data_IF_909632171316
#
_entry.id   IF_909632171316
#
_cell.length_a   1.000
_cell.length_b   1.000
_cell.length_c   1.000
_cell.angle_alpha   90.00
_cell.angle_beta   90.00
_cell.angle_gamma   90.00
#
_symmetry.space_group_name_H-M   'P 1'
#
loop_
_entity.id
_entity.type
_entity.pdbx_description
1 polymer ?
#
# COMPACT_ATOMS: atom_id res chain seq x y z
N UNK A 1 -16.79 -3.77 -15.22
CA UNK A 1 -15.90 -4.97 -16.03
C UNK A 1 -15.76 -6.17 -15.78
N UNK A 2 -16.63 -7.28 -16.82
CA UNK A 2 -16.31 -8.14 -15.73
C UNK A 2 -15.19 -8.75 -16.48
N UNK A 3 -14.27 -9.84 -16.05
CA UNK A 3 -12.83 -10.45 -16.31
C UNK A 3 -13.31 -11.49 -17.49
N UNK A 4 -14.70 -12.02 -17.53
CA UNK A 4 -14.66 -12.91 -18.98
C UNK A 4 -14.29 -12.43 -20.12
N UNK A 5 -14.58 -10.93 -20.15
CA UNK A 5 -14.15 -10.32 -21.85
C UNK A 5 -12.13 -10.42 -21.77
N UNK A 6 -11.62 -10.09 -20.48
CA UNK A 6 -10.10 -10.30 -20.86
C UNK A 6 -9.78 -12.11 -20.48
N UNK A 7 -10.47 -12.99 -19.86
CA UNK A 7 -10.36 -14.22 -20.52
C UNK A 7 -10.19 -14.28 -22.12
N UNK A 8 -12.12 -14.11 -22.73
CA UNK A 8 -12.21 -14.54 -24.08
C UNK A 8 -10.75 -13.81 -25.16
N UNK A 9 -10.47 -12.47 -24.70
CA UNK A 9 -9.17 -11.81 -25.53
C UNK A 9 -8.05 -12.53 -25.21
N UNK A 10 -7.69 -13.14 -24.27
CA UNK A 10 -6.16 -13.24 -23.69
C UNK A 10 -5.49 -14.33 -24.46
N UNK A 11 -6.33 -15.31 -24.84
CA UNK A 11 -5.51 -16.15 -26.05
C UNK A 11 -4.94 -17.38 -25.15
N UNK A 12 -4.26 -17.99 -25.85
CA UNK A 12 -3.90 -19.81 -24.82
C UNK A 12 -2.26 -19.80 -25.52
N UNK A 13 -1.57 -18.98 -26.16
CA UNK A 13 -0.19 -19.71 -26.27
C UNK A 13 0.57 -18.73 -26.46
N UNK A 14 1.67 -19.12 -26.22
CA UNK A 14 3.13 -18.08 -26.14
C UNK A 14 3.44 -17.32 -27.07
N UNK A 15 2.77 -17.59 -28.46
CA UNK A 15 2.60 -16.08 -29.22
C UNK A 15 2.08 -15.23 -28.87
N UNK A 16 0.89 -15.56 -28.15
CA UNK A 16 -0.57 -14.74 -27.93
C UNK A 16 0.65 -13.82 -26.74
N UNK A 17 1.11 -14.24 -25.56
CA UNK A 17 1.88 -13.36 -24.51
C UNK A 17 3.04 -12.47 -25.34
N UNK A 18 3.64 -12.89 -26.14
CA UNK A 18 4.89 -12.68 -26.47
C UNK A 18 3.76 -11.15 -27.57
N UNK A 19 2.83 -11.00 -28.47
CA UNK A 19 2.14 -10.11 -29.16
C UNK A 19 1.91 -9.44 -27.86
N UNK A 20 1.09 -9.57 -27.30
CA UNK A 20 0.82 -8.65 -25.92
C UNK A 20 1.84 -7.81 -25.06
N UNK A 21 2.58 -8.72 -25.23
CA UNK A 21 3.73 -7.58 -24.16
C UNK A 21 4.09 -6.80 -25.28
N UNK A 22 4.06 -6.87 -26.64
CA UNK A 22 5.12 -5.93 -27.75
C UNK A 22 4.03 -4.80 -28.18
N UNK A 23 2.43 -5.45 -27.69
CA UNK A 23 1.19 -4.96 -27.76
C UNK A 23 1.11 -4.91 -29.33
N UNK A 24 1.35 -5.21 -29.77
CA UNK A 24 0.44 -5.95 -31.37
C UNK A 24 -0.09 -6.95 -31.40
N UNK A 25 -1.50 -6.94 -30.83
CA UNK A 25 -2.61 -8.51 -30.77
C UNK A 25 -3.26 -8.10 -31.39
N UNK A 26 -3.21 -9.63 -32.23
CA UNK A 26 -4.59 -10.18 -33.03
C UNK A 26 -4.83 -8.81 -34.02
N UNK A 27 -3.47 -8.65 -34.49
CA UNK A 27 -3.63 -7.37 -35.68
C UNK A 27 -4.45 -5.55 -35.04
N UNK A 28 -4.60 -5.26 -33.48
CA UNK A 28 -4.41 -4.09 -33.08
C UNK A 28 -3.31 -3.52 -32.71
N UNK A 29 -3.02 -2.17 -32.53
CA UNK A 29 -1.72 -1.79 -31.24
C UNK A 29 -3.18 -1.61 -29.76
N UNK A 30 -1.89 -2.33 -29.30
CA UNK A 30 -2.88 -2.10 -27.93
C UNK A 30 -1.22 -1.25 -27.08
N UNK A 31 -1.74 0.19 -26.76
CA UNK A 31 -0.59 1.29 -26.30
C UNK A 31 -0.79 1.20 -24.97
N UNK A 32 -1.90 0.75 -24.21
CA UNK A 32 -2.03 1.10 -22.55
C UNK A 32 -1.43 -0.33 -21.80
N UNK A 33 -0.35 -0.06 -21.12
CA UNK A 33 0.10 -1.12 -20.48
C UNK A 33 -0.85 -2.13 -19.47
N UNK A 34 -1.18 -1.18 -18.88
CA UNK A 34 -2.38 -1.68 -18.16
C UNK A 34 -3.41 -2.48 -18.80
N UNK A 35 -3.99 -2.32 -19.93
CA UNK A 35 -4.57 -3.37 -20.78
C UNK A 35 -3.69 -4.51 -21.01
N UNK A 36 -2.45 -3.96 -21.71
CA UNK A 36 -1.82 -5.56 -21.94
C UNK A 36 -1.56 -6.72 -20.82
N UNK A 37 -1.40 -6.34 -19.14
CA UNK A 37 -1.27 -6.60 -18.14
C UNK A 37 -3.01 -7.34 -18.01
N UNK A 38 -3.39 -6.57 -18.08
CA UNK A 38 -5.12 -7.51 -18.19
C UNK A 38 -5.24 -8.63 -18.39
N UNK A 39 -4.97 -8.67 -20.36
CA UNK A 39 -4.76 -9.50 -21.35
C UNK A 39 -3.91 -10.66 -21.22
N UNK A 40 -2.71 -10.38 -20.60
CA UNK A 40 -1.87 -11.35 -19.94
C UNK A 40 -2.55 -12.21 -18.33
N UNK A 41 -3.46 -11.27 -17.67
CA UNK A 41 -3.52 -12.60 -16.78
C UNK A 41 -4.51 -13.42 -17.75
N UNK A 42 -5.66 -12.76 -18.20
CA UNK A 42 -6.51 -13.85 -19.20
C UNK A 42 -5.78 -14.80 -20.00
N UNK A 43 -4.98 -15.01 -20.71
CA UNK A 43 -3.81 -15.84 -21.67
C UNK A 43 -3.38 -17.03 -19.88
N UNK A 44 -3.04 -16.19 -18.95
CA UNK A 44 -2.29 -16.95 -18.26
C UNK A 44 -3.46 -18.13 -16.99
N UNK A 45 -4.75 -17.50 -17.12
CA UNK A 45 -6.39 -18.07 -16.75
C UNK A 45 -6.53 -19.10 -17.38
N UNK A 46 -6.15 -18.83 -18.53
CA UNK A 46 -6.87 -19.94 -19.84
C UNK A 46 -6.39 -21.13 -20.04
N UNK A 47 -5.11 -21.37 -19.45
CA UNK A 47 -3.82 -22.91 -19.61
C UNK A 47 -2.73 -22.45 -18.58
N UNK A 48 -2.95 -23.59 -17.70
CA UNK A 48 -2.03 -23.95 -16.63
C UNK A 48 -0.53 -23.86 -17.45
N UNK A 49 -0.24 -24.07 -18.56
CA UNK A 49 1.20 -24.43 -19.14
C UNK A 49 1.86 -23.08 -19.64
N UNK A 50 1.07 -22.36 -19.83
CA UNK A 50 1.03 -21.02 -20.63
C UNK A 50 1.29 -19.86 -18.82
N UNK A 51 0.77 -20.23 -17.90
CA UNK A 51 0.94 -19.41 -16.80
C UNK A 51 2.08 -19.05 -16.50
N UNK A 52 3.20 -20.04 -16.71
CA UNK A 52 4.46 -19.29 -16.01
C UNK A 52 5.42 -18.67 -17.18
N UNK A 53 5.38 -18.91 -18.69
CA UNK A 53 5.23 -18.13 -19.61
C UNK A 53 4.59 -16.69 -19.68
N UNK A 54 3.65 -16.54 -19.25
CA UNK A 54 2.69 -15.42 -19.55
C UNK A 54 3.11 -13.91 -18.69
N UNK A 55 3.44 -15.09 -17.02
CA UNK A 55 4.77 -14.15 -16.16
C UNK A 55 5.94 -13.57 -16.05
N UNK A 56 6.71 -14.77 -16.43
CA UNK A 56 8.57 -14.38 -16.38
C UNK A 56 9.02 -14.27 -17.88
N UNK A 57 8.07 -14.85 -19.05
CA UNK A 57 8.55 -15.02 -20.07
C UNK A 57 10.34 -16.16 -20.42
N UNK A 58 10.44 -16.35 -21.34
CA UNK A 58 11.43 -17.05 -21.84
C UNK A 58 12.25 -17.05 -21.40
N UNK A 59 13.25 -17.73 -21.27
CA UNK A 59 14.52 -17.43 -20.04
C UNK A 59 15.84 -16.82 -21.25
N UNK A 60 15.72 -16.76 -22.23
CA UNK A 60 16.53 -16.05 -22.94
C UNK A 60 16.54 -14.81 -23.55
N UNK A 61 15.15 -15.05 -24.44
CA UNK A 61 14.63 -13.97 -24.85
C UNK A 61 13.39 -13.38 -24.56
N UNK A 62 13.51 -13.24 -22.60
CA UNK A 62 12.29 -12.45 -22.20
C UNK A 62 11.11 -12.92 -22.34
N UNK A 63 10.12 -12.02 -22.07
CA UNK A 63 8.77 -11.91 -22.37
C UNK A 63 7.80 -12.10 -21.23
N UNK A 64 6.47 -12.01 -21.15
CA UNK A 64 5.41 -12.10 -20.05
C UNK A 64 5.57 -10.90 -19.44
N UNK A 65 4.97 -10.77 -18.29
CA UNK A 65 4.51 -10.00 -17.25
C UNK A 65 5.89 -9.00 -17.04
N UNK A 66 6.79 -9.65 -16.32
CA UNK A 66 8.34 -9.44 -16.09
C UNK A 66 9.06 -8.24 -17.69
N UNK A 67 9.19 -8.54 -18.38
CA UNK A 67 8.84 -8.08 -19.59
C UNK A 67 8.58 -6.31 -19.56
N UNK A 68 6.70 -6.08 -19.17
CA UNK A 68 6.39 -4.75 -18.88
C UNK A 68 6.99 -4.09 -17.42
N UNK A 69 7.01 -4.55 -16.88
CA UNK A 69 7.77 -3.79 -15.36
C UNK A 69 8.93 -4.07 -14.66
N UNK A 70 9.50 -4.86 -15.41
CA UNK A 70 11.52 -5.16 -14.94
C UNK A 70 12.32 -4.36 -16.41
N UNK A 71 13.45 -3.67 -15.33
CA UNK A 71 14.21 -3.57 -16.76
C UNK A 71 15.44 -2.79 -15.97
N UNK A 72 17.12 -3.28 -16.79
CA UNK A 72 18.12 -3.35 -15.84
C UNK A 72 18.28 -1.82 -15.17
N UNK A 73 17.45 -0.67 -15.55
CA UNK A 73 17.11 0.53 -15.06
C UNK A 73 15.76 0.68 -14.48
N UNK A 74 15.16 0.69 -13.75
CA UNK A 74 13.31 0.29 -13.70
C UNK A 74 12.49 1.57 -13.86
N UNK A 75 13.59 2.74 -14.51
CA UNK A 75 12.88 4.07 -15.17
C UNK A 75 12.83 4.11 -16.45
N UNK A 76 13.53 3.12 -16.93
CA UNK A 76 13.04 2.59 -18.45
C UNK A 76 12.22 1.36 -19.09
N UNK A 77 11.25 0.92 -17.33
CA UNK A 77 10.35 -0.33 -17.57
C UNK A 77 9.22 0.07 -18.13
N UNK A 78 8.39 -0.68 -19.37
CA UNK A 78 7.66 -0.21 -20.22
C UNK A 78 6.51 0.49 -19.28
N UNK A 79 6.16 -0.14 -18.05
CA UNK A 79 5.15 0.11 -17.05
C UNK A 79 5.47 1.46 -16.29
N UNK A 80 6.88 1.90 -16.27
CA UNK A 80 7.43 2.75 -15.32
C UNK A 80 7.42 4.28 -16.58
N UNK A 81 7.74 3.72 -17.90
CA UNK A 81 7.73 5.45 -18.70
C UNK A 81 6.34 5.78 -19.75
N UNK A 82 5.74 4.26 -19.86
CA UNK A 82 4.56 4.67 -20.74
C UNK A 82 3.19 4.65 -19.94
N UNK A 83 3.46 3.82 -18.46
CA UNK A 83 2.22 3.97 -18.08
C UNK A 83 2.26 5.14 -16.58
N UNK A 84 3.25 5.16 -15.67
CA UNK A 84 3.45 5.97 -14.53
C UNK A 84 3.72 6.95 -14.92
N UNK A 85 4.76 7.48 -15.52
CA UNK A 85 5.39 8.73 -15.82
C UNK A 85 3.91 9.94 -16.69
N UNK A 86 2.80 9.27 -17.70
CA UNK A 86 2.20 9.65 -18.17
C UNK A 86 0.93 10.03 -16.74
N UNK A 87 1.25 9.48 -16.33
CA UNK A 87 -0.62 8.99 -15.21
C UNK A 87 0.23 9.97 -14.14
N UNK A 88 1.64 10.09 -13.76
CA UNK A 88 1.45 11.35 -12.83
C UNK A 88 1.74 12.37 -13.03
N UNK A 89 1.60 12.84 -14.90
CA UNK A 89 1.78 14.03 -15.00
C UNK A 89 0.15 14.45 -14.94
N UNK A 90 -0.73 13.39 -15.64
CA UNK A 90 -2.13 13.40 -15.50
C UNK A 90 -2.76 13.91 -14.01
N UNK A 91 -2.17 13.21 -12.91
CA UNK A 91 -2.34 13.28 -11.96
C UNK A 91 -2.42 14.68 -11.03
N UNK A 92 -1.07 15.31 -11.75
CA UNK A 92 -0.59 16.94 -11.62
C UNK A 92 -1.40 17.78 -12.08
N UNK A 93 -1.41 17.55 -13.51
CA UNK A 93 -2.48 18.45 -13.69
C UNK A 93 -3.65 18.90 -13.86
N UNK A 94 -4.59 17.49 -12.96
CA UNK A 94 -6.05 17.53 -12.03
C UNK A 94 -5.57 17.66 -10.97
N UNK A 95 -4.76 18.27 -10.36
CA UNK A 95 -4.35 19.02 -9.02
C UNK A 95 -4.85 17.77 -7.25
N UNK A 96 -4.40 16.61 -8.11
CA UNK A 96 -4.19 15.25 -7.44
C UNK A 96 -3.09 14.73 -6.64
N UNK A 97 -2.35 15.38 -6.93
CA UNK A 97 -0.78 15.19 -6.68
C UNK A 97 -0.43 16.49 -5.09
N UNK A 98 -0.98 17.42 -5.47
CA UNK A 98 -0.57 18.33 -3.99
C UNK A 98 -2.22 18.90 -3.19
N UNK A 99 -2.68 18.70 -1.86
CA UNK A 99 -3.62 19.00 -1.56
C UNK A 99 -3.89 20.91 -1.92
N UNK A 100 -5.20 21.06 -2.70
CA UNK A 100 -5.79 22.34 -2.90
C UNK A 100 -6.95 22.52 -1.89
N UNK A 101 -6.09 23.31 -0.93
CA UNK A 101 -7.19 23.85 -0.04
C UNK A 101 -6.29 25.48 0.49
N UNK A 102 -7.47 26.27 1.05
CA UNK A 102 -7.38 27.69 1.51
C UNK A 102 -6.76 26.80 3.46
N UNK A 103 -5.83 27.18 3.57
CA UNK A 103 -5.31 27.36 5.08
C UNK A 103 -6.13 28.34 6.16
N UNK A 104 -6.62 29.33 5.21
CA UNK A 104 -7.16 30.10 6.38
C UNK A 104 -8.61 29.24 6.36
N UNK A 105 -9.02 28.51 5.52
CA UNK A 105 -10.68 28.00 5.80
C UNK A 105 -10.41 26.70 7.11
N UNK A 106 -9.57 26.49 7.97
CA UNK A 106 -9.12 25.68 8.39
C UNK A 106 -9.00 26.80 9.90
N UNK A 107 -8.55 25.44 10.60
CA UNK A 107 -8.34 26.13 12.51
C UNK A 107 -7.39 26.83 12.27
N UNK A 108 -7.31 28.18 13.39
CA UNK A 108 -5.98 28.84 13.45
C UNK A 108 -5.17 27.70 14.06
N UNK A 109 -3.66 27.68 13.56
CA UNK A 109 -2.89 27.62 13.66
C UNK A 109 -2.33 25.56 13.00
N UNK A 110 -3.30 25.76 11.96
CA UNK A 110 -2.98 24.56 10.85
C UNK A 110 -1.85 24.81 10.11
N UNK A 111 -0.92 23.94 9.46
CA UNK A 111 0.06 23.79 8.53
C UNK A 111 -0.26 22.71 7.96
N UNK A 112 0.40 23.24 6.76
CA UNK A 112 0.63 21.81 5.93
C UNK A 112 2.47 21.30 5.80
N UNK A 113 2.66 20.17 6.13
CA UNK A 113 3.80 19.51 5.52
C UNK A 113 4.17 18.54 4.53
N UNK A 114 4.82 19.41 3.41
CA UNK A 114 5.21 18.48 2.11
C UNK A 114 6.22 18.45 2.09
N UNK A 115 6.89 17.06 1.75
CA UNK A 115 8.51 16.85 1.48
C UNK A 115 8.33 15.47 0.48
N UNK A 116 9.29 15.55 -0.19
CA UNK A 116 9.74 14.39 -1.16
C UNK A 116 10.78 13.45 -0.66
N UNK A 117 10.87 12.43 -0.96
CA UNK A 117 11.64 10.90 -0.19
C UNK A 117 12.20 10.46 -1.62
N UNK A 118 13.60 9.74 -1.05
CA UNK A 118 13.48 8.71 -2.07
C UNK A 118 13.86 7.09 -1.44
N UNK A 119 13.15 6.63 -1.90
CA UNK A 119 13.24 4.49 -1.27
C UNK A 119 14.96 4.56 -0.98
N UNK A 120 15.42 4.41 -0.12
CA UNK A 120 16.49 3.63 0.46
C UNK A 120 16.61 2.30 -0.05
N UNK A 121 15.67 1.26 0.08
CA UNK A 121 15.26 0.18 -0.28
C UNK A 121 13.73 0.07 -0.69
N UNK A 122 13.69 -1.01 -2.05
CA UNK A 122 12.32 -1.42 -2.36
C UNK A 122 11.70 -1.39 -1.52
N UNK A 123 10.40 -1.16 -1.68
CA UNK A 123 9.40 -1.16 -0.79
C UNK A 123 8.18 -2.27 -1.19
N UNK A 124 7.59 -2.73 -0.43
CA UNK A 124 6.24 -3.95 -1.57
C UNK A 124 5.03 -3.18 -0.27
N UNK A 125 4.19 -3.31 -1.12
CA UNK A 125 2.88 -3.67 -0.18
C UNK A 125 1.97 -4.79 -0.98
N UNK A 126 1.01 -5.71 -0.38
CA UNK A 126 -0.21 -6.12 -1.08
C UNK A 126 -1.30 -5.07 -1.68
N UNK A 127 -1.47 -5.69 -3.12
CA UNK A 127 -3.04 -5.33 -3.55
C UNK A 127 -3.74 -6.20 -2.86
N UNK A 128 -5.21 -5.33 -3.08
CA UNK A 128 -6.40 -6.87 -2.73
C UNK A 128 -6.92 -6.92 -3.76
N UNK A 129 -6.24 -6.42 -5.05
CA UNK A 129 -7.13 -6.43 -6.62
C UNK A 129 -6.92 -7.81 -7.08
N UNK A 130 -8.15 -8.87 -6.77
CA UNK A 130 -8.83 -9.69 -7.50
C UNK A 130 -7.97 -9.83 -9.03
N UNK A 131 -7.81 -11.27 -9.40
CA UNK A 131 -7.38 -11.68 -11.01
C UNK A 131 -6.20 -11.18 -11.43
N UNK A 132 -4.85 -10.71 -10.96
CA UNK A 132 -3.47 -10.79 -10.99
C UNK A 132 -2.89 -11.40 -12.06
N UNK A 133 -2.01 -10.99 -13.22
CA UNK A 133 -1.66 -12.37 -13.86
C UNK A 133 -1.82 -13.14 -13.55
N UNK A 134 -1.15 -13.82 -12.11
CA UNK A 134 -0.68 -14.81 -11.92
C UNK A 134 -1.14 -15.04 -10.65
N UNK A 135 -1.24 -15.99 -9.87
CA UNK A 135 -1.28 -16.50 -8.29
C UNK A 135 -0.20 -16.53 -8.13
N UNK A 136 0.90 -16.41 -8.81
CA UNK A 136 2.65 -15.99 -8.28
C UNK A 136 2.97 -14.93 -8.30
N UNK A 137 2.63 -13.83 -8.85
CA UNK A 137 2.91 -12.73 -8.69
C UNK A 137 1.85 -11.90 -7.78
N UNK A 138 2.82 -11.53 -6.93
CA UNK A 138 2.14 -10.35 -5.76
C UNK A 138 2.34 -9.06 -5.75
N UNK A 139 0.95 -8.25 -6.04
CA UNK A 139 0.82 -6.74 -7.14
C UNK A 139 1.31 -5.92 -5.78
N UNK A 140 2.41 -5.00 -6.15
CA UNK A 140 1.89 -4.03 -5.48
C UNK A 140 0.78 -3.61 -5.44
N UNK A 141 0.67 -2.49 -4.18
CA UNK A 141 -0.60 -1.59 -4.40
C UNK A 141 -0.98 -0.42 -4.94
N UNK A 142 -1.73 -0.03 -6.34
CA UNK A 142 -1.54 0.69 -6.95
C UNK A 142 -2.63 1.46 -7.06
N UNK A 143 -3.05 2.28 -7.40
CA UNK A 143 -4.49 4.00 -7.25
C UNK A 143 -5.29 2.78 -8.44
N UNK A 144 -6.89 3.13 -7.98
CA UNK A 144 -7.54 2.25 -9.01
C UNK A 144 -7.39 2.71 -10.34
N UNK A 145 -7.89 4.37 -10.40
CA UNK A 145 -7.86 4.99 -11.99
C UNK A 145 -6.74 4.61 -12.56
N UNK A 146 -5.63 5.32 -12.10
CA UNK A 146 -4.44 5.75 -12.90
C UNK A 146 -3.44 4.26 -12.50
N UNK A 147 -3.16 3.39 -12.14
CA UNK A 147 -2.65 2.25 -11.89
C UNK A 147 -1.17 2.72 -11.68
N UNK A 148 -1.04 3.86 -10.85
CA UNK A 148 0.41 4.04 -10.37
C UNK A 148 0.58 3.56 -9.19
N UNK A 149 1.72 2.68 -8.56
CA UNK A 149 2.17 2.56 -7.29
C UNK A 149 1.99 3.54 -6.20
N UNK A 150 0.70 3.33 -5.05
CA UNK A 150 0.28 3.76 -4.21
C UNK A 150 0.37 3.49 -2.60
N UNK A 151 1.09 4.73 -1.88
CA UNK A 151 0.89 4.06 -0.17
C UNK A 151 -0.23 4.96 0.06
N UNK A 152 -1.15 4.66 0.38
CA UNK A 152 -2.56 5.08 1.08
C UNK A 152 -2.50 6.19 2.43
N UNK A 153 -3.11 6.91 2.41
CA UNK A 153 -3.47 7.63 3.22
C UNK A 153 -3.18 7.08 4.91
N UNK A 154 -3.83 6.27 4.73
CA UNK A 154 -4.36 5.11 6.08
C UNK A 154 -3.28 4.62 6.24
N UNK A 155 -2.33 4.45 5.72
CA UNK A 155 -0.87 3.56 5.84
C UNK A 155 -0.14 4.43 6.61
N UNK A 156 -0.08 4.95 5.96
CA UNK A 156 1.10 6.49 6.60
C UNK A 156 0.29 6.69 8.03
N UNK A 157 -0.52 6.97 8.12
CA UNK A 157 -1.62 7.46 9.39
C UNK A 157 -1.16 5.95 10.27
N UNK A 158 -1.04 4.93 9.98
CA UNK A 158 -0.62 3.64 10.82
C UNK A 158 0.50 3.70 11.22
N UNK A 159 1.25 3.68 10.21
CA UNK A 159 3.08 3.56 10.45
C UNK A 159 3.32 4.75 11.17
N UNK A 160 3.10 5.82 11.06
CA UNK A 160 2.94 7.66 11.96
C UNK A 160 2.46 6.83 13.37
N UNK A 161 1.44 6.67 13.40
CA UNK A 161 1.08 6.18 15.30
C UNK A 161 1.68 5.36 15.62
N UNK A 162 2.01 4.37 15.02
CA UNK A 162 2.92 3.18 15.38
C UNK A 162 4.09 3.64 15.82
N UNK A 163 5.24 4.46 15.32
CA UNK A 163 6.31 4.72 15.45
C UNK A 163 6.29 5.99 16.45
N UNK A 164 5.31 6.85 16.51
CA UNK A 164 5.09 7.91 17.90
C UNK A 164 4.79 7.12 18.82
N UNK A 165 4.10 6.07 19.02
CA UNK A 165 3.69 5.28 19.96
C UNK A 165 4.90 4.96 20.60
N UNK A 166 5.76 4.03 19.62
CA UNK A 166 6.96 3.45 20.38
C UNK A 166 7.75 4.54 21.05
N UNK A 167 8.27 5.37 20.11
CA UNK A 167 9.31 6.28 20.80
C UNK A 167 8.59 6.96 22.12
N UNK A 168 7.04 7.73 21.85
CA UNK A 168 6.60 8.52 23.33
C UNK A 168 5.99 7.59 24.30
N UNK A 169 5.97 6.50 23.94
CA UNK A 169 4.74 5.75 25.05
C UNK A 169 5.67 4.41 25.64
N UNK A 170 6.59 3.63 24.73
CA UNK A 170 6.42 2.24 25.17
C UNK A 170 8.38 2.23 25.76
N UNK A 171 8.88 2.78 24.68
CA UNK A 171 10.72 2.96 25.18
C UNK A 171 10.77 3.73 26.05
N UNK A 172 10.34 4.94 26.70
CA UNK A 172 10.31 5.58 27.32
C UNK A 172 9.52 4.69 28.67
N UNK A 173 8.61 3.81 28.65
CA UNK A 173 7.57 3.59 29.76
C UNK A 173 8.02 3.56 31.05
N UNK A 174 9.17 2.73 31.57
CA UNK A 174 9.75 2.56 32.73
C UNK A 174 9.77 4.03 33.35
N UNK A 175 10.46 5.25 32.83
CA UNK A 175 10.71 6.47 33.26
C UNK A 175 9.79 7.12 33.53
N UNK A 176 8.62 6.89 32.74
CA UNK A 176 7.28 7.70 33.10
C UNK A 176 6.39 7.55 34.08
N UNK A 177 5.94 8.36 34.84
CA UNK A 177 5.05 8.70 35.56
C UNK A 177 3.50 7.79 35.09
N UNK A 178 2.22 6.91 35.75
CA UNK A 178 1.38 6.82 34.92
C UNK A 178 0.62 7.85 34.61
N UNK A 179 0.79 9.20 35.23
CA UNK A 179 -0.18 10.38 34.72
C UNK A 179 0.21 10.75 33.33
N UNK A 180 1.86 10.61 33.25
CA UNK A 180 2.41 10.90 31.94
C UNK A 180 2.24 10.29 30.76
N UNK A 181 2.01 9.06 31.58
CA UNK A 181 1.79 7.78 29.85
C UNK A 181 0.37 8.47 29.60
N UNK A 182 -0.25 8.54 30.54
CA UNK A 182 -2.07 9.03 30.07
C UNK A 182 -1.87 10.30 29.69
N UNK A 183 -1.06 11.61 30.29
CA UNK A 183 -1.30 12.24 29.18
C UNK A 183 -0.49 12.69 27.87
N UNK A 184 0.73 11.14 27.52
CA UNK A 184 0.94 11.13 26.56
C UNK A 184 0.13 10.22 25.10
N UNK A 185 -0.58 9.50 25.78
CA UNK A 185 -1.45 8.64 25.28
C UNK A 185 -2.70 9.59 24.52
N UNK A 186 -3.09 10.56 25.73
CA UNK A 186 -4.01 11.31 25.46
C UNK A 186 -4.08 12.19 24.30
N UNK A 187 -2.88 12.81 24.47
CA UNK A 187 -1.81 13.60 22.90
C UNK A 187 -2.15 12.42 21.59
N UNK A 188 -1.81 11.31 21.60
CA UNK A 188 -2.08 10.64 20.44
C UNK A 188 -3.25 10.09 20.51
N UNK A 189 -4.35 10.05 20.82
CA UNK A 189 -5.63 10.43 20.48
C UNK A 189 -5.93 11.65 19.58
N UNK A 190 -6.03 12.69 20.43
CA UNK A 190 -6.35 13.84 19.77
C UNK A 190 -5.25 13.90 18.14
N UNK A 191 -4.14 13.40 18.08
CA UNK A 191 -3.47 13.67 16.96
C UNK A 191 -4.00 12.78 15.95
N UNK A 192 -4.11 11.58 16.33
CA UNK A 192 -4.54 10.07 15.30
C UNK A 192 -6.03 9.69 15.87
N UNK A 193 -6.65 9.81 16.23
CA UNK A 193 -8.32 9.54 16.49
C UNK A 193 -8.28 8.47 17.24
N UNK A 194 -9.35 8.32 17.87
CA UNK A 194 -9.60 7.38 18.77
C UNK A 194 -8.78 6.03 18.25
N UNK A 195 -8.87 5.23 20.13
CA UNK A 195 -8.14 3.80 19.97
C UNK A 195 -9.58 2.58 19.52
N UNK A 196 -8.93 1.64 18.73
CA UNK A 196 -9.22 0.61 18.30
C UNK A 196 -9.46 0.08 19.21
N UNK A 197 -10.85 -0.41 19.55
CA UNK A 197 -11.07 -1.42 20.65
C UNK A 197 -11.55 -0.74 21.89
N UNK A 198 -11.92 0.77 21.87
CA UNK A 198 -12.21 1.42 23.37
C UNK A 198 -13.59 1.25 23.06
N UNK A 199 -14.41 0.45 24.06
CA UNK A 199 -16.09 0.49 23.67
C UNK A 199 -16.21 -0.28 25.19
N UNK A 200 -17.95 0.24 25.51
CA UNK A 200 -18.85 -0.19 26.56
C UNK A 200 -18.52 -1.60 27.15
N UNK A 201 -18.14 -2.02 28.11
CA UNK A 201 -17.81 -3.65 28.95
C UNK A 201 -16.95 -4.21 28.40
N UNK A 202 -15.95 -3.71 27.31
CA UNK A 202 -14.76 -4.47 27.26
C UNK A 202 -14.01 -3.72 26.41
N UNK A 203 -12.50 -3.49 26.31
CA UNK A 203 -11.64 -3.23 25.98
C UNK A 203 -10.80 -3.81 24.99
N UNK A 204 -10.53 -3.97 23.84
CA UNK A 204 -10.02 -4.71 22.96
C UNK A 204 -8.91 -4.37 21.99
N UNK A 205 -8.31 -4.97 21.19
CA UNK A 205 -7.22 -4.59 20.64
C UNK A 205 -6.18 -3.73 20.67
N UNK A 206 -5.95 -2.14 20.28
CA UNK A 206 -5.02 -1.59 20.55
C UNK A 206 -5.25 -0.86 21.70
N UNK A 207 -6.55 -0.77 22.15
CA UNK A 207 -6.89 -0.03 22.99
C UNK A 207 -6.12 -0.69 24.77
N UNK A 208 -6.51 -2.06 24.76
CA UNK A 208 -6.13 -3.65 25.51
C UNK A 208 -4.62 -3.39 25.48
N UNK A 209 -4.29 -3.61 24.20
CA UNK A 209 -2.62 -3.32 24.67
C UNK A 209 -1.79 -2.37 25.26
N UNK A 210 -2.43 -1.56 25.09
CA UNK A 210 -2.09 0.01 25.65
C UNK A 210 -2.15 0.03 26.99
N UNK A 211 -3.13 -0.79 27.57
CA UNK A 211 -4.01 -0.76 29.07
C UNK A 211 -2.55 -1.70 29.39
N UNK A 212 -2.39 -2.90 28.77
CA UNK A 212 -1.50 -4.17 29.40
C UNK A 212 -0.25 -3.33 29.32
N UNK A 213 0.54 -2.27 28.43
CA UNK A 213 1.76 -1.81 28.66
C UNK A 213 1.95 -0.74 29.65
N UNK A 214 0.31 -0.11 30.50
CA UNK A 214 0.84 0.30 31.86
C UNK A 214 -0.13 0.74 32.34
N UNK A 215 -0.96 -0.79 33.07
CA UNK A 215 -1.89 -0.23 33.74
C UNK A 215 -2.56 0.17 34.82
N UNK A 216 -1.52 0.64 35.18
CA UNK A 216 -2.06 2.27 36.47
C UNK A 216 -2.39 3.06 35.28
N UNK A 217 -2.38 3.12 34.42
CA UNK A 217 -2.11 4.55 33.79
C UNK A 217 -3.65 4.51 33.15
N UNK A 218 -4.35 3.49 32.71
CA UNK A 218 -5.60 3.19 31.65
C UNK A 218 -6.84 3.96 32.46
N UNK A 219 -7.07 4.01 33.53
CA UNK A 219 -7.70 4.77 34.83
C UNK A 219 -8.10 6.18 34.71
N UNK A 220 -6.73 6.87 34.37
CA UNK A 220 -6.27 7.78 34.26
C UNK A 220 -6.69 8.50 32.87
N UNK A 221 -6.11 8.16 32.00
CA UNK A 221 -6.41 7.98 30.36
C UNK A 221 -7.54 8.67 30.50
N UNK A 222 -8.47 7.41 30.65
CA UNK A 222 -9.77 8.06 30.22
C UNK A 222 -10.68 8.44 31.24
N UNK A 223 -10.21 8.86 32.44
CA UNK A 223 -10.79 10.11 32.93
C UNK A 223 -10.34 11.12 32.15
N UNK A 224 -9.13 11.53 31.62
CA UNK A 224 -8.55 12.70 31.08
C UNK A 224 -9.63 12.96 29.81
N UNK A 225 -9.62 11.77 29.19
CA UNK A 225 -10.52 11.83 27.92
C UNK A 225 -11.59 12.59 28.01
N UNK A 226 -12.57 11.88 29.32
CA UNK A 226 -13.67 12.13 29.60
C UNK A 226 -14.55 13.56 30.48
N UNK A 227 -12.97 13.96 30.83
CA UNK A 227 -12.86 15.40 31.35
C UNK A 227 -12.88 16.48 30.04
N UNK A 228 -12.32 16.20 28.99
CA UNK A 228 -11.70 17.01 27.88
C UNK A 228 -12.97 16.50 26.92
N UNK A 229 -14.23 15.57 26.43
CA UNK A 229 -15.01 16.04 25.71
C UNK A 229 -16.43 15.92 26.90
N UNK A 230 -15.96 16.23 28.05
CA UNK A 230 -17.12 16.73 29.24
C UNK A 230 -18.13 15.72 29.40
N UNK A 231 -17.75 14.45 29.30
CA UNK A 231 -18.68 13.53 29.53
C UNK A 231 -18.76 13.09 30.72
N UNK A 232 -19.91 12.46 31.56
CA UNK A 232 -20.51 12.33 32.37
C UNK A 232 -19.10 10.76 32.59
N UNK A 233 -19.49 9.96 34.29
CA UNK A 233 -19.15 8.80 34.35
C UNK A 233 -19.82 7.28 33.88
N UNK A 234 -20.47 7.73 33.17
CA UNK A 234 -21.57 6.69 32.37
C UNK A 234 -21.83 6.71 31.42
N UNK A 235 -21.36 7.67 30.73
CA UNK A 235 -21.33 8.14 29.12
C UNK A 235 -20.76 7.43 28.40
N UNK A 236 -20.80 6.67 27.10
CA UNK A 236 -19.64 5.80 26.28
C UNK A 236 -18.66 6.91 26.16
N UNK A 237 -17.36 6.19 25.78
CA UNK A 237 -16.33 7.05 25.31
C UNK A 237 -16.70 7.54 23.71
N UNK A 238 -15.57 9.01 23.48
CA UNK A 238 -16.01 9.89 22.26
C UNK A 238 -15.18 8.97 21.14
N UNK A 239 -16.10 9.11 19.87
CA UNK A 239 -15.39 8.61 18.45
C UNK A 239 -14.79 10.62 18.43
N UNK A 240 -13.19 10.40 18.04
CA UNK A 240 -13.13 11.51 17.83
C UNK A 240 -12.16 11.20 16.38
N UNK A 241 -12.78 12.16 15.90
CA UNK A 241 -11.20 12.53 14.67
C UNK A 241 -9.83 12.97 14.98
N UNK A 242 -9.01 12.30 14.50
CA UNK A 242 -7.53 12.48 14.91
C UNK A 242 -7.37 13.92 14.10
N UNK A 243 -6.28 14.80 14.44
CA UNK A 243 -6.40 16.10 14.08
C UNK A 243 -5.28 16.32 12.97
N UNK A 244 -4.33 15.13 12.57
CA UNK A 244 -3.48 14.98 11.63
C UNK A 244 -4.06 14.75 10.20
N UNK A 245 -4.03 14.68 8.99
CA UNK A 245 -4.86 14.97 8.03
C UNK A 245 -3.47 14.13 7.58
N UNK A 246 -3.74 12.90 7.01
CA UNK A 246 -2.71 12.27 5.66
C UNK A 246 -3.31 12.01 4.32
N UNK A 247 -2.23 11.91 3.71
CA UNK A 247 -2.64 12.34 2.06
C UNK A 247 -1.54 11.13 1.27
N UNK A 248 -2.29 10.47 0.18
CA UNK A 248 -1.45 9.02 -0.37
C UNK A 248 -0.30 9.61 -1.08
N UNK A 249 0.59 9.16 -1.26
CA UNK A 249 1.88 9.05 -1.87
C UNK A 249 1.95 8.14 -2.97
N UNK A 250 2.33 9.25 -4.19
CA UNK A 250 2.49 8.00 -5.03
C UNK A 250 4.02 7.95 -5.69
N UNK A 251 3.88 6.73 -6.29
CA UNK A 251 5.93 6.29 -6.47
C UNK A 251 6.15 6.34 -7.96
N UNK A 252 7.06 7.21 -8.51
CA UNK A 252 7.23 6.85 -9.99
C UNK A 252 8.24 5.70 -10.37
N UNK A 253 7.99 4.61 -10.12
CA UNK A 253 8.83 3.42 -10.57
C UNK A 253 8.09 2.28 -9.92
N UNK A 254 8.17 1.43 -10.49
CA UNK A 254 7.73 0.02 -10.15
C UNK A 254 9.15 -1.17 -11.24
N UNK A 255 9.06 -2.19 -9.80
CA UNK A 255 9.72 -3.47 -10.31
C UNK A 255 9.72 -4.51 -9.91
N UNK A 256 10.15 -5.85 -10.32
CA UNK A 256 9.97 -7.34 -9.62
C UNK A 256 11.06 -7.48 -8.56
N UNK A 257 10.80 -8.22 -7.69
CA UNK A 257 11.89 -9.11 -7.52
C UNK A 257 11.05 -10.27 -7.39
N UNK A 258 12.26 -11.71 -6.77
CA UNK A 258 12.01 -12.60 -7.09
C UNK A 258 12.07 -13.60 -5.52
N UNK A 259 11.82 -13.82 -5.09
CA UNK A 259 11.70 -14.87 -4.02
C UNK A 259 11.89 -16.26 -4.17
N UNK A 260 13.02 -17.24 -4.16
CA UNK A 260 12.73 -18.88 -4.47
C UNK A 260 12.34 -19.29 -3.04
N UNK A 261 11.38 -19.53 -2.33
CA UNK A 261 11.34 -20.24 -1.20
C UNK A 261 11.85 -21.87 -1.24
N UNK A 262 12.92 -22.48 -0.34
CA UNK A 262 13.41 -23.80 -0.34
C UNK A 262 12.96 -24.61 0.13
N UNK A 263 13.28 -25.85 0.11
CA UNK A 263 12.75 -26.87 0.53
C UNK A 263 13.91 -27.04 1.80
N UNK A 264 13.33 -27.07 3.05
CA UNK A 264 14.41 -28.05 4.44
C UNK A 264 14.95 -29.00 3.93
N UNK A 265 14.11 -29.85 3.40
CA UNK A 265 14.54 -31.60 3.63
C UNK A 265 15.93 -31.64 2.15
N UNK A 266 15.40 -31.01 0.57
CA UNK A 266 16.17 -31.20 0.05
C UNK A 266 17.06 -30.04 -0.39
N UNK A 267 16.43 -28.31 0.07
CA UNK A 267 17.67 -27.65 -0.20
C UNK A 267 17.17 -26.75 -1.49
N UNK A 268 16.67 -27.10 -2.00
CA UNK A 268 16.05 -27.32 -3.57
C UNK A 268 15.24 -25.77 -3.49
N UNK A 269 15.24 -24.85 -4.47
CA UNK A 269 14.38 -24.41 -4.87
C UNK A 269 13.09 -25.08 -5.28
N UNK A 270 11.90 -24.41 -5.00
CA UNK A 270 10.68 -24.57 -5.00
C UNK A 270 10.11 -23.92 -6.55
N UNK A 271 8.99 -23.33 -6.28
CA UNK A 271 8.36 -22.34 -6.92
C UNK A 271 8.84 -20.78 -7.04
N UNK A 272 9.41 -20.03 -7.91
CA UNK A 272 9.70 -18.44 -7.72
C UNK A 272 8.66 -18.19 -7.33
N UNK A 273 8.44 -16.90 -6.39
CA UNK A 273 7.26 -16.27 -6.55
C UNK A 273 7.95 -14.62 -6.99
N UNK A 274 7.12 -13.79 -7.61
CA UNK A 274 7.17 -12.80 -8.33
C UNK A 274 6.65 -11.93 -7.00
N UNK A 275 7.04 -10.69 -6.61
CA UNK A 275 7.04 -10.10 -5.66
C UNK A 275 6.91 -8.77 -6.26
N UNK A 276 6.02 -7.59 -6.86
CA UNK A 276 5.85 -6.11 -7.31
C UNK A 276 6.47 -5.32 -5.88
N UNK A 277 7.65 -4.68 -6.47
CA UNK A 277 7.96 -3.83 -5.69
C UNK A 277 8.19 -2.28 -6.34
N UNK A 278 8.32 -0.75 -5.31
CA UNK A 278 8.62 0.08 -5.74
C UNK A 278 9.84 0.19 -5.40
N UNK A 279 11.29 -0.16 -6.11
CA UNK A 279 12.27 -0.20 -6.59
C UNK A 279 12.96 0.61 -5.81
N UNK A 280 13.93 0.40 -5.00
CA UNK A 280 15.14 1.52 -4.68
C UNK A 280 15.39 2.64 -5.19
N UNK A 281 15.93 3.99 -5.09
CA UNK A 281 16.14 5.08 -5.95
C UNK A 281 14.45 5.76 -6.12
N UNK A 282 13.54 5.43 -6.17
CA UNK A 282 11.95 5.51 -6.37
C UNK A 282 11.56 6.98 -5.41
#
# INVERSE_FOLDING_TARGET
>A
MSCDLYVDLGGSTQQDVNEIVAGRYRGVEVHDVATRVRLLTGTAASDANIKDYAVSGDRKKGGGYKQLVHASNPATAPYTKGLIQEQLKRLNDLGMLKPSFSLLSLPKGSWLLQFEFTLAKSWMSKDDTPFYVSDSVNPVRKDKVFKVPVMAASSWKGLLRWAVMQVHLLEPNRQLTADEFARRRLAHTLLFGDEKGEGPGEVKDFARFLDDCRPDSSAIYRRKVRALFKLSEDEEMPHNRGRLGFYATFFNMIDLEVINPHSRETKAGTQPIYLECVPAGA
#
